data_IF_432421774919
#
_entry.id   IF_432421774919
#
_cell.length_a   1.000
_cell.length_b   1.000
_cell.length_c   1.000
_cell.angle_alpha   90.00
_cell.angle_beta   90.00
_cell.angle_gamma   90.00
#
_symmetry.space_group_name_H-M   'P 1'
#
loop_
_entity.id
_entity.type
_entity.pdbx_description
1 polymer ?
#
# COMPACT_ATOMS: atom_id res chain seq x y z
N UNK A 1 -14.24 -13.60 20.46
CA UNK A 1 -13.42 -12.45 20.70
C UNK A 1 -12.53 -12.02 19.94
N UNK A 2 -12.38 -10.43 19.35
CA UNK A 2 -11.67 -10.11 18.28
C UNK A 2 -11.01 -9.56 19.01
N UNK A 3 -9.60 -10.13 18.86
CA UNK A 3 -8.71 -9.34 19.47
C UNK A 3 -8.21 -7.65 19.32
N UNK A 4 -8.14 -7.04 19.86
CA UNK A 4 -7.85 -5.62 19.98
C UNK A 4 -6.96 -5.50 19.54
N UNK A 5 -6.23 -4.92 18.27
CA UNK A 5 -4.68 -4.77 17.55
C UNK A 5 -4.49 -3.65 18.14
N UNK A 6 -3.69 -3.58 19.16
CA UNK A 6 -3.11 -2.40 19.72
C UNK A 6 -2.28 -0.95 18.92
N UNK A 7 -2.85 0.05 19.39
CA UNK A 7 -2.03 0.91 18.64
C UNK A 7 -0.88 0.91 18.36
N UNK A 8 -0.02 0.52 18.75
CA UNK A 8 1.24 0.52 18.32
C UNK A 8 1.47 -0.27 16.66
N UNK A 9 1.01 -1.51 17.00
CA UNK A 9 0.78 -2.55 15.79
C UNK A 9 0.22 -1.96 14.91
N UNK A 10 -1.51 -1.51 14.68
CA UNK A 10 -2.09 -0.61 14.16
C UNK A 10 -1.29 0.33 13.18
N UNK A 11 -0.68 0.93 14.00
CA UNK A 11 0.32 2.19 13.06
C UNK A 11 1.57 1.43 12.31
N UNK A 12 1.97 0.60 13.03
CA UNK A 12 3.59 -0.19 12.27
C UNK A 12 2.88 -0.88 11.11
N UNK A 13 1.51 -1.60 11.27
CA UNK A 13 1.34 -2.40 9.93
C UNK A 13 0.77 -1.66 8.88
N UNK A 14 -0.22 -0.30 9.16
CA UNK A 14 -0.79 0.84 8.60
C UNK A 14 0.40 1.28 7.67
N UNK A 15 1.24 1.99 8.53
CA UNK A 15 2.65 2.50 7.97
C UNK A 15 3.14 1.69 7.21
N UNK A 16 3.39 0.20 7.13
CA UNK A 16 4.10 -0.83 5.77
C UNK A 16 3.81 -1.08 4.80
N UNK A 17 1.99 -0.81 4.98
CA UNK A 17 1.30 -0.51 3.54
C UNK A 17 1.18 0.89 2.99
N UNK A 18 1.30 1.79 3.88
CA UNK A 18 1.38 2.99 2.98
C UNK A 18 2.56 3.08 2.28
N UNK A 19 3.76 2.49 2.42
CA UNK A 19 5.13 2.49 2.40
C UNK A 19 5.10 1.25 0.69
N UNK A 20 4.07 0.78 1.02
CA UNK A 20 4.01 -0.30 -0.17
C UNK A 20 3.32 0.22 -1.28
N UNK A 21 2.74 1.15 -1.11
CA UNK A 21 1.59 2.12 -1.73
C UNK A 21 2.53 3.19 -2.60
N UNK A 22 2.82 3.90 -1.91
CA UNK A 22 3.50 5.71 -1.83
C UNK A 22 5.06 5.39 -2.58
N UNK A 23 5.86 4.01 -2.12
CA UNK A 23 6.94 3.79 -2.74
C UNK A 23 7.34 3.68 -3.95
N UNK A 24 6.59 2.92 -4.32
CA UNK A 24 6.25 2.35 -5.86
C UNK A 24 5.86 3.49 -6.49
N UNK A 25 4.72 4.31 -6.04
CA UNK A 25 4.20 5.49 -6.63
C UNK A 25 5.43 6.61 -7.02
N UNK A 26 5.78 7.04 -6.04
CA UNK A 26 7.29 8.12 -5.94
C UNK A 26 7.95 8.00 -6.87
N UNK A 27 8.74 6.62 -6.45
CA UNK A 27 9.90 6.18 -7.60
C UNK A 27 9.14 5.94 -9.20
N UNK A 28 8.22 5.61 -9.70
CA UNK A 28 7.44 6.20 -10.91
C UNK A 28 7.53 7.16 -11.14
N UNK A 29 7.05 8.33 -10.40
CA UNK A 29 6.77 9.42 -10.74
C UNK A 29 8.33 10.09 -10.89
N UNK A 30 9.41 9.94 -10.15
CA UNK A 30 10.75 10.48 -10.23
C UNK A 30 11.55 10.17 -11.33
N UNK A 31 10.94 8.70 -11.61
CA UNK A 31 12.03 8.09 -12.42
C UNK A 31 10.98 9.02 -14.38
N UNK A 32 9.82 8.97 -14.32
CA UNK A 32 9.08 9.64 -15.41
C UNK A 32 9.66 11.06 -15.22
N UNK A 33 9.22 11.54 -14.71
CA UNK A 33 9.85 12.95 -14.81
C UNK A 33 10.83 13.33 -14.74
N UNK A 34 12.16 12.51 -14.42
CA UNK A 34 13.80 12.68 -15.10
C UNK A 34 13.84 12.51 -16.45
N UNK A 35 12.92 11.33 -17.31
CA UNK A 35 13.35 11.03 -18.37
C UNK A 35 12.46 11.87 -19.44
N UNK A 36 11.41 12.31 -19.02
CA UNK A 36 10.88 13.11 -19.85
C UNK A 36 10.61 14.98 -19.85
N UNK A 37 10.76 15.12 -18.50
CA UNK A 37 10.64 16.21 -18.07
C UNK A 37 9.04 17.08 -18.25
N UNK A 38 8.77 16.04 -18.26
CA UNK A 38 6.89 16.21 -18.11
C UNK A 38 6.54 16.03 -16.97
N UNK A 39 6.13 16.80 -15.97
CA UNK A 39 5.42 16.80 -14.96
C UNK A 39 4.11 16.15 -14.83
N UNK A 40 3.29 16.63 -15.63
CA UNK A 40 1.45 16.12 -15.82
C UNK A 40 1.67 14.44 -16.41
N UNK A 41 2.42 13.93 -17.70
CA UNK A 41 2.95 12.65 -17.70
C UNK A 41 3.60 11.70 -16.69
N UNK A 42 4.20 12.29 -15.74
CA UNK A 42 4.72 11.70 -14.82
C UNK A 42 3.78 11.58 -13.51
N UNK A 43 2.78 12.53 -13.29
CA UNK A 43 2.07 12.38 -12.38
C UNK A 43 0.94 11.28 -13.09
N UNK A 44 -0.16 11.28 -14.07
CA UNK A 44 -0.65 10.36 -14.90
C UNK A 44 -0.12 9.03 -14.58
N UNK A 45 1.06 8.83 -14.72
CA UNK A 45 2.31 7.28 -14.69
C UNK A 45 1.90 6.77 -13.27
N UNK A 46 2.58 7.63 -12.30
CA UNK A 46 2.50 7.71 -11.09
C UNK A 46 1.14 7.23 -10.15
N UNK A 47 0.06 7.73 -11.01
CA UNK A 47 -1.30 7.85 -10.24
C UNK A 47 -1.91 6.35 -10.84
N UNK A 48 -1.61 5.84 -11.85
CA UNK A 48 -1.77 4.55 -12.04
C UNK A 48 -1.62 3.34 -11.54
N UNK A 49 0.35 3.79 -11.70
CA UNK A 49 1.00 2.73 -10.99
C UNK A 49 0.58 2.83 -8.79
N UNK A 50 0.36 3.92 -7.88
CA UNK A 50 -0.59 4.43 -7.23
C UNK A 50 -1.73 3.03 -7.01
N UNK A 51 -2.70 3.56 -7.56
CA UNK A 51 -4.04 2.49 -7.75
C UNK A 51 -3.48 1.13 -7.99
N UNK A 52 -2.75 0.79 -9.05
CA UNK A 52 -2.36 -0.83 -8.94
C UNK A 52 -1.52 -1.43 -7.74
N UNK A 53 -0.73 -0.75 -7.16
CA UNK A 53 0.03 -1.05 -5.18
C UNK A 53 -1.08 -0.98 -4.64
N UNK A 54 -2.99 -0.05 -4.57
CA UNK A 54 -3.30 -0.04 -3.89
C UNK A 54 -4.38 -1.64 -3.80
N UNK A 55 -4.68 -2.44 -4.79
CA UNK A 55 -5.04 -3.57 -5.23
C UNK A 55 -4.38 -4.47 -4.67
N UNK A 56 -3.01 -4.53 -4.91
CA UNK A 56 -1.98 -5.00 -4.18
C UNK A 56 -1.74 -5.39 -2.60
N UNK A 57 -1.79 -3.82 -2.26
CA UNK A 57 -1.78 -3.74 -0.50
C UNK A 57 -2.84 -4.40 -0.40
N UNK A 58 -4.59 -4.09 -0.35
CA UNK A 58 -5.22 -4.50 -0.09
C UNK A 58 -5.35 -6.56 -0.20
N UNK A 59 -4.56 -6.94 -1.34
CA UNK A 59 -4.74 -8.18 -1.31
C UNK A 59 -3.74 -8.61 -0.22
N UNK A 60 -2.43 -7.87 0.35
CA UNK A 60 -1.40 -8.24 1.32
C UNK A 60 -2.23 -7.84 2.31
N UNK A 61 -2.82 -6.95 2.64
CA UNK A 61 -3.48 -6.36 3.89
C UNK A 61 -4.68 -7.57 4.54
N UNK A 62 -5.47 -7.95 3.79
CA UNK A 62 -6.15 -8.90 3.98
C UNK A 62 -5.54 -10.16 4.81
N UNK A 63 -4.04 -10.90 4.11
CA UNK A 63 -3.30 -11.84 5.16
C UNK A 63 -2.89 -11.52 5.79
N UNK A 64 -2.43 -9.95 6.16
CA UNK A 64 -1.71 -9.56 7.34
C UNK A 64 -2.13 -9.35 8.43
N UNK A 65 -3.48 -8.34 8.22
CA UNK A 65 -4.65 -8.16 9.15
C UNK A 65 -5.75 -9.52 9.49
N UNK A 66 -6.00 -10.16 8.67
CA UNK A 66 -6.85 -11.36 8.98
C UNK A 66 -6.58 -12.59 9.20
N UNK A 67 -4.97 -12.96 9.13
CA UNK A 67 -4.60 -13.89 9.49
C UNK A 67 -4.08 -13.76 11.21
N UNK A 68 -5.03 -12.94 12.13
CA UNK A 68 -5.44 -13.36 13.86
C UNK A 68 -6.19 -14.21 14.04
N UNK A 69 -7.31 -14.18 13.01
CA UNK A 69 -8.71 -15.01 13.64
C UNK A 69 -8.73 -16.14 12.76
N UNK A 70 -8.47 -17.26 13.31
CA UNK A 70 -8.43 -18.92 13.10
C UNK A 70 -9.69 -19.05 11.99
N UNK A 71 -9.73 -19.87 11.38
CA UNK A 71 -10.53 -20.50 10.20
C UNK A 71 -11.35 -21.43 11.05
N UNK A 72 -12.39 -21.24 11.81
CA UNK A 72 -13.19 -21.97 13.00
C UNK A 72 -13.41 -21.52 14.03
N UNK A 73 -14.15 -20.30 14.28
CA UNK A 73 -14.10 -19.50 15.56
C UNK A 73 -16.34 -19.69 15.73
N UNK A 74 -16.41 -20.76 15.03
CA UNK A 74 -18.22 -21.12 15.65
C UNK A 74 -17.94 -22.91 15.63
#
# INVERSE_FOLDING_TARGET
>A
MAGSMGTRELLYKGSVLGAMITGPSLVAFAAVWHYSGDMAAAAGVAAAVHVGALVMAFKFAKRFLVRGVPPGGQ
#
